data_IF_047860541572
#
_entry.id   IF_047860541572
#
_cell.length_a   1.000
_cell.length_b   1.000
_cell.length_c   1.000
_cell.angle_alpha   90.00
_cell.angle_beta   90.00
_cell.angle_gamma   90.00
#
_symmetry.space_group_name_H-M   'P 1'
#
loop_
_entity.id
_entity.type
_entity.pdbx_description
1 polymer ?
#
# COMPACT_ATOMS: atom_id res chain seq x y z
N UNK A 1 -10.04 30.82 4.68
CA UNK A 1 -11.05 29.76 4.44
C UNK A 1 -10.43 28.90 3.92
N UNK A 2 -9.53 27.69 4.45
CA UNK A 2 -8.97 26.44 3.98
C UNK A 2 -10.56 25.99 4.37
N UNK A 3 -11.26 25.38 2.82
CA UNK A 3 -12.13 24.18 2.82
C UNK A 3 -11.38 22.86 2.58
N UNK A 4 -11.77 22.73 4.30
CA UNK A 4 -10.90 20.97 4.33
C UNK A 4 -12.05 20.39 3.50
N UNK A 5 -11.67 19.53 2.68
CA UNK A 5 -12.34 18.35 1.61
C UNK A 5 -12.33 17.33 2.50
N UNK A 6 -13.81 17.08 3.29
CA UNK A 6 -13.62 15.86 3.92
C UNK A 6 -14.52 15.34 2.74
N UNK A 7 -13.48 14.25 2.22
CA UNK A 7 -13.38 13.58 1.01
C UNK A 7 -14.24 11.89 2.22
N UNK A 8 -15.92 11.77 1.82
CA UNK A 8 -16.08 10.60 2.52
C UNK A 8 -15.40 9.69 3.00
N UNK A 9 -15.55 9.18 4.15
CA UNK A 9 -14.46 8.07 4.48
C UNK A 9 -14.82 6.41 4.30
N UNK A 10 -14.46 6.12 2.66
CA UNK A 10 -14.92 5.33 1.70
C UNK A 10 -14.53 3.75 2.90
N UNK A 11 -15.70 2.66 2.88
CA UNK A 11 -15.51 1.49 3.23
C UNK A 11 -15.15 0.87 2.18
N UNK A 12 -14.20 0.06 2.13
CA UNK A 12 -13.89 -0.74 1.20
C UNK A 12 -14.06 -2.36 1.73
N UNK A 13 -14.59 -3.10 0.34
CA UNK A 13 -15.67 -4.18 0.21
C UNK A 13 -14.09 -4.94 -0.60
N UNK A 14 -13.19 -4.50 -1.32
CA UNK A 14 -12.71 -5.38 -1.86
C UNK A 14 -11.36 -4.39 -2.57
N UNK A 15 -10.44 -5.12 -2.72
CA UNK A 15 -9.02 -4.75 -3.12
C UNK A 15 -8.05 -5.52 -4.43
N UNK A 16 -7.88 -4.81 -5.18
CA UNK A 16 -6.90 -5.53 -6.39
C UNK A 16 -5.70 -4.63 -6.96
N UNK A 17 -4.59 -5.32 -7.18
CA UNK A 17 -3.22 -4.82 -7.70
C UNK A 17 -3.23 -5.45 -8.71
N UNK A 18 -3.02 -4.73 -9.99
CA UNK A 18 -2.60 -5.16 -11.36
C UNK A 18 -1.31 -4.29 -11.64
N UNK A 19 -0.52 -5.40 -12.67
CA UNK A 19 1.13 -4.33 -13.01
C UNK A 19 0.12 -3.97 -15.08
N UNK A 20 0.72 -2.91 -15.38
CA UNK A 20 0.14 -2.45 -16.40
C UNK A 20 1.75 -2.23 -16.93
N UNK A 21 2.19 -3.16 -17.99
CA UNK A 21 3.61 -3.48 -18.32
C UNK A 21 3.60 -2.33 -20.08
N UNK A 22 2.28 -1.62 -20.73
CA UNK A 22 2.44 -0.78 -21.43
C UNK A 22 3.17 0.56 -20.63
N UNK A 23 1.94 0.82 -19.58
CA UNK A 23 2.19 2.23 -18.80
C UNK A 23 3.54 1.95 -17.45
N UNK A 24 3.94 1.36 -17.91
CA UNK A 24 4.94 0.83 -16.81
C UNK A 24 4.18 1.66 -14.89
N UNK A 25 3.50 0.73 -14.87
CA UNK A 25 2.48 1.03 -13.53
C UNK A 25 1.64 -0.02 -12.80
N UNK A 26 1.60 0.13 -11.88
CA UNK A 26 0.87 -0.54 -10.57
C UNK A 26 -0.44 -0.24 -11.11
N UNK A 27 -1.33 -0.83 -11.26
CA UNK A 27 -3.45 -0.04 -11.23
C UNK A 27 -3.84 -0.62 -9.95
N UNK A 28 -3.92 0.01 -8.64
CA UNK A 28 -4.87 -0.11 -7.54
C UNK A 28 -6.35 -0.03 -8.09
N UNK A 29 -7.09 -0.91 -7.92
CA UNK A 29 -8.49 -1.11 -7.77
C UNK A 29 -8.71 -1.04 -6.40
N UNK A 30 -9.97 -0.04 -5.76
CA UNK A 30 -11.17 -0.26 -4.79
C UNK A 30 -12.14 -0.05 -4.70
N UNK A 31 -12.90 -1.24 -4.83
CA UNK A 31 -14.34 -1.40 -4.51
C UNK A 31 -14.42 -0.88 -3.11
N UNK A 32 -15.91 -0.04 -3.44
CA UNK A 32 -16.24 0.22 -1.91
C UNK A 32 -17.37 0.05 -2.27
N UNK A 33 -18.26 -0.37 -0.48
CA UNK A 33 -19.50 -0.82 -0.35
C UNK A 33 -20.54 -0.29 -1.03
N UNK A 34 -20.40 1.03 -1.45
CA UNK A 34 -20.86 1.85 -2.33
C UNK A 34 -21.15 1.56 -3.93
N UNK A 35 -20.72 0.45 -4.23
CA UNK A 35 -20.46 -0.20 -5.31
C UNK A 35 -19.96 1.21 -6.41
N UNK A 36 -19.05 1.52 -5.96
CA UNK A 36 -18.03 2.77 -6.76
C UNK A 36 -16.71 2.30 -6.69
N UNK A 37 -16.06 1.96 -7.74
CA UNK A 37 -14.45 1.70 -8.05
C UNK A 37 -13.41 2.73 -8.44
N UNK A 38 -13.34 2.75 -7.66
CA UNK A 38 -11.85 3.73 -7.09
C UNK A 38 -10.43 3.08 -8.08
N UNK A 39 -10.01 3.47 -9.23
CA UNK A 39 -8.68 3.52 -9.94
C UNK A 39 -7.59 4.46 -9.81
N UNK A 40 -6.32 3.50 -9.07
CA UNK A 40 -5.77 4.30 -9.03
C UNK A 40 -4.26 3.96 -9.90
N UNK A 41 -3.72 4.67 -10.87
CA UNK A 41 -2.19 4.48 -11.51
C UNK A 41 -1.31 4.84 -10.39
N UNK A 42 -0.78 4.11 -9.94
CA UNK A 42 0.86 4.33 -9.75
C UNK A 42 2.04 3.95 -10.47
N UNK A 43 3.21 4.88 -10.56
CA UNK A 43 4.13 4.70 -11.22
C UNK A 43 5.44 3.94 -10.57
N UNK A 44 5.94 3.28 -11.21
CA UNK A 44 6.88 2.68 -10.53
C UNK A 44 8.23 3.72 -9.31
N UNK A 45 8.28 4.83 -9.95
CA UNK A 45 8.59 5.82 -8.62
C UNK A 45 7.95 6.27 -7.77
N UNK A 46 6.61 6.44 -7.96
CA UNK A 46 5.52 6.07 -6.55
C UNK A 46 5.70 4.73 -5.80
N UNK A 47 5.75 3.79 -6.19
CA UNK A 47 5.67 2.87 -5.71
C UNK A 47 7.01 2.08 -4.45
N UNK A 48 8.32 3.14 -5.94
CA UNK A 48 9.68 2.70 -4.84
C UNK A 48 9.61 3.34 -3.80
N UNK A 49 8.75 4.50 -3.40
CA UNK A 49 9.03 5.64 -2.06
C UNK A 49 7.43 5.32 -1.61
N UNK A 50 6.65 4.73 -1.54
CA UNK A 50 5.05 4.27 -0.99
C UNK A 50 5.29 2.95 -0.39
N UNK A 51 6.34 1.80 -1.15
CA UNK A 51 6.15 0.21 -0.27
C UNK A 51 6.85 0.36 0.91
N UNK A 52 8.23 1.26 0.36
CA UNK A 52 9.07 1.39 2.03
C UNK A 52 8.45 1.99 3.20
N UNK A 53 7.48 3.23 3.07
CA UNK A 53 7.06 3.91 3.94
C UNK A 53 5.78 2.82 4.70
N UNK A 54 4.97 1.89 4.04
CA UNK A 54 3.72 1.01 4.36
C UNK A 54 4.41 0.24 4.88
N UNK A 55 5.51 -0.40 4.85
CA UNK A 55 6.70 -1.84 5.28
C UNK A 55 7.40 -1.06 7.17
N UNK A 56 7.42 0.01 6.78
CA UNK A 56 8.22 1.03 8.30
C UNK A 56 6.79 0.96 9.21
N UNK A 57 5.53 1.73 8.59
CA UNK A 57 4.11 1.70 9.22
C UNK A 57 3.54 0.53 9.77
N UNK A 58 4.18 -0.63 9.17
CA UNK A 58 3.60 -2.19 9.89
C UNK A 58 4.76 -2.83 10.50
N UNK A 59 5.63 -1.73 11.07
CA UNK A 59 7.00 -2.25 11.92
C UNK A 59 7.49 -3.46 11.00
N UNK A 60 7.72 -3.10 9.94
CA UNK A 60 8.49 -4.04 8.87
C UNK A 60 9.75 -3.33 8.34
N UNK A 61 10.93 -4.01 8.01
CA UNK A 61 11.92 -3.71 6.88
C UNK A 61 11.71 -3.76 5.63
N UNK A 62 12.14 -2.69 4.65
CA UNK A 62 11.72 -2.73 3.29
C UNK A 62 12.23 -4.08 2.81
N UNK A 63 11.59 -4.92 2.11
CA UNK A 63 11.78 -5.94 1.71
C UNK A 63 12.71 -6.58 2.87
N UNK A 64 12.18 -7.05 4.02
CA UNK A 64 12.78 -8.42 4.57
C UNK A 64 13.17 -10.02 3.65
N UNK A 65 14.44 -10.09 3.23
CA UNK A 65 14.51 -11.36 3.63
C UNK A 65 13.95 -12.53 4.10
N UNK A 66 13.86 -12.02 5.25
CA UNK A 66 13.68 -12.95 7.03
C UNK A 66 12.67 -13.62 6.68
N UNK A 67 13.06 -14.85 7.11
CA UNK A 67 11.84 -15.78 7.53
C UNK A 67 10.71 -14.97 8.94
N UNK A 68 10.71 -14.41 9.80
CA UNK A 68 10.75 -14.25 10.96
C UNK A 68 9.15 -13.38 10.25
N UNK A 69 9.24 -12.38 9.47
CA UNK A 69 8.44 -11.80 9.03
C UNK A 69 7.15 -12.20 7.92
N UNK A 70 8.26 -13.48 7.13
CA UNK A 70 7.26 -13.90 6.34
C UNK A 70 6.31 -15.52 7.22
N UNK A 71 7.02 -15.92 8.25
CA UNK A 71 6.39 -16.49 9.24
C UNK A 71 4.78 -15.14 10.28
N UNK A 72 5.37 -14.52 10.19
CA UNK A 72 4.45 -13.67 10.25
C UNK A 72 2.75 -13.27 9.82
N UNK A 73 3.28 -13.31 7.95
CA UNK A 73 2.50 -13.64 7.02
C UNK A 73 1.50 -14.20 7.13
N UNK A 74 2.49 -15.34 7.27
CA UNK A 74 1.82 -16.86 7.59
C UNK A 74 1.04 -17.37 8.62
N UNK A 75 1.37 -16.77 9.88
CA UNK A 75 0.51 -16.90 11.18
C UNK A 75 -0.44 -15.81 10.77
N UNK A 76 -0.97 -15.05 10.17
CA UNK A 76 -1.42 -14.06 10.05
C UNK A 76 -2.78 -14.85 9.28
N UNK A 77 -2.48 -15.53 8.01
CA UNK A 77 -3.06 -16.53 7.55
C UNK A 77 -4.52 -17.24 8.30
N UNK A 78 -3.88 -17.02 9.09
CA UNK A 78 -4.54 -18.91 10.10
C UNK A 78 -5.72 -18.16 10.76
N UNK A 79 -5.68 -16.71 10.98
CA UNK A 79 -6.36 -16.24 12.15
C UNK A 79 -7.78 -16.07 11.87
N UNK A 80 -8.04 -14.86 10.82
CA UNK A 80 -9.29 -14.16 10.42
C UNK A 80 -9.81 -13.93 9.38
N UNK A 81 -11.07 -14.25 8.85
CA UNK A 81 -11.72 -13.89 8.20
C UNK A 81 -13.14 -13.53 8.82
N UNK A 82 -13.69 -11.79 9.35
CA UNK A 82 -14.32 -11.03 8.22
C UNK A 82 -13.69 -9.74 8.38
N UNK A 83 -14.09 -8.48 8.09
CA UNK A 83 -13.92 -7.41 8.01
C UNK A 83 -13.37 -6.17 7.44
N UNK A 84 -12.03 -6.63 7.09
CA UNK A 84 -10.99 -6.14 6.31
C UNK A 84 -11.15 -6.12 4.95
N UNK A 85 -11.59 -5.54 3.83
CA UNK A 85 -11.28 -6.16 2.18
C UNK A 85 -11.10 -7.74 2.18
N UNK A 86 -11.95 -7.72 1.06
CA UNK A 86 -11.22 -9.73 0.12
C UNK A 86 -10.42 -8.68 -0.43
N UNK A 87 -8.98 -9.56 -0.23
CA UNK A 87 -7.89 -9.31 -0.41
C UNK A 87 -7.75 -10.95 -1.72
N UNK A 88 -8.46 -11.87 -1.14
CA UNK A 88 -8.53 -13.34 -2.49
C UNK A 88 -9.11 -13.54 -3.54
N UNK A 89 -10.39 -13.08 -3.40
CA UNK A 89 -11.48 -13.18 -4.11
C UNK A 89 -10.83 -13.06 -5.23
N UNK A 90 -11.42 -13.47 -6.47
CA UNK A 90 -11.84 -12.55 -7.86
C UNK A 90 -12.44 -11.55 -7.81
N UNK A 91 -11.52 -9.98 -8.64
CA UNK A 91 -12.41 -8.65 -8.40
C UNK A 91 -13.17 -9.12 -8.70
N UNK A 92 -14.82 -8.31 -8.59
CA UNK A 92 -15.60 -8.33 -9.24
C UNK A 92 -16.15 -6.52 -9.77
N UNK A 93 -15.60 -6.35 -10.87
CA UNK A 93 -15.63 -5.08 -11.64
C UNK A 93 -17.00 -4.80 -12.53
N UNK A 94 -17.78 -5.82 -12.62
CA UNK A 94 -19.20 -5.40 -13.12
C UNK A 94 -20.49 -4.64 -12.37
N UNK A 95 -21.25 -3.91 -13.73
CA UNK A 95 -21.87 -3.01 -12.89
C UNK A 95 -21.37 -1.60 -11.97
N UNK A 96 -19.63 -1.73 -11.49
CA UNK A 96 -19.43 -0.34 -10.61
C UNK A 96 -19.22 0.93 -11.68
N UNK A 97 -19.72 1.70 -11.60
CA UNK A 97 -19.00 3.24 -11.81
C UNK A 97 -17.61 3.41 -10.91
N UNK A 98 -16.99 4.28 -11.74
CA UNK A 98 -15.82 4.72 -11.58
C UNK A 98 -16.23 5.93 -10.55
N UNK A 99 -14.78 5.88 -9.70
CA UNK A 99 -15.20 6.71 -8.77
C UNK A 99 -15.09 8.53 -9.14
N UNK A 100 -15.96 9.33 -8.78
CA UNK A 100 -15.98 11.00 -9.35
C UNK A 100 -15.86 10.28 -10.70
N UNK A 101 -16.09 9.35 -11.30
CA UNK A 101 -15.83 9.41 -13.17
C UNK A 101 -14.99 9.06 -13.61
N UNK A 102 -13.81 8.99 -13.41
CA UNK A 102 -12.05 8.72 -13.65
C UNK A 102 -11.51 7.85 -12.98
N UNK A 103 -10.20 7.69 -13.28
CA UNK A 103 -9.35 7.00 -12.70
C UNK A 103 -8.07 7.79 -12.49
N UNK A 104 -7.51 7.83 -11.53
CA UNK A 104 -6.38 8.83 -11.10
C UNK A 104 -4.54 8.08 -11.45
N UNK A 105 -4.28 9.06 -12.03
CA UNK A 105 -2.80 8.81 -11.97
C UNK A 105 -2.00 9.70 -10.74
N UNK A 106 -1.91 8.79 -9.58
CA UNK A 106 -1.36 9.38 -8.57
C UNK A 106 -0.28 9.67 -8.87
N UNK A 107 0.26 11.18 -8.05
CA UNK A 107 1.50 11.43 -8.10
C UNK A 107 2.24 11.55 -6.77
N UNK A 108 1.35 11.58 -5.76
CA UNK A 108 1.72 11.65 -4.13
C UNK A 108 1.04 10.89 -3.81
N UNK A 109 1.83 10.04 -2.49
CA UNK A 109 0.99 9.89 -1.55
C UNK A 109 1.53 9.90 0.16
N UNK A 110 0.61 10.51 0.98
CA UNK A 110 0.89 11.20 2.65
C UNK A 110 0.23 9.98 3.40
N UNK A 111 0.82 9.88 4.23
CA UNK A 111 0.77 8.70 5.26
C UNK A 111 0.84 9.25 6.76
N UNK A 112 -0.06 9.22 7.26
CA UNK A 112 -0.89 9.86 8.47
C UNK A 112 -1.16 9.08 9.51
N UNK A 113 -0.70 9.20 11.08
CA UNK A 113 -1.17 8.37 12.09
C UNK A 113 -2.85 8.96 12.31
N UNK A 114 -3.53 7.97 12.24
CA UNK A 114 -4.76 8.22 13.04
C UNK A 114 -5.14 8.38 15.11
N UNK A 115 -5.35 9.44 15.31
CA UNK A 115 -5.01 9.57 16.61
C UNK A 115 -5.99 8.27 17.50
N UNK A 116 -7.10 8.28 17.32
CA UNK A 116 -7.85 7.48 18.03
C UNK A 116 -8.64 5.52 17.51
N UNK A 117 -7.81 5.35 16.34
CA UNK A 117 -8.13 3.86 16.34
C UNK A 117 -6.90 3.06 16.21
N UNK A 118 -5.84 3.63 15.79
CA UNK A 118 -4.77 2.53 16.37
C UNK A 118 -4.17 2.28 14.39
N UNK A 119 -4.99 3.01 14.06
CA UNK A 119 -4.57 3.37 12.14
C UNK A 119 -4.20 3.83 11.22
N UNK A 120 -3.87 4.20 10.40
CA UNK A 120 -3.06 5.24 9.31
C UNK A 120 -4.22 5.51 8.59
N UNK A 121 -4.29 6.93 7.72
CA UNK A 121 -4.62 7.55 6.93
C UNK A 121 -3.45 7.34 5.69
N UNK A 122 -4.02 6.94 4.51
CA UNK A 122 -3.21 6.92 3.16
C UNK A 122 -3.87 7.98 2.24
N UNK A 123 -3.05 8.88 1.73
CA UNK A 123 -3.49 9.90 1.08
C UNK A 123 -3.23 9.90 -0.60
N UNK A 124 -3.81 9.60 -1.17
CA UNK A 124 -3.71 9.30 -2.44
C UNK A 124 -3.79 10.29 -3.68
N UNK A 125 -2.94 11.55 -4.08
CA UNK A 125 -3.27 12.52 -4.86
C UNK A 125 -2.87 12.82 -5.94
N UNK A 126 -3.37 12.69 -7.10
CA UNK A 126 -2.59 13.53 -8.51
C UNK A 126 -2.19 14.91 -8.38
N UNK A 127 -1.39 15.02 -9.39
CA UNK A 127 -0.71 16.00 -9.85
C UNK A 127 -1.25 17.92 -9.40
N UNK A 128 -2.62 17.87 -9.45
CA UNK A 128 -3.54 19.01 -8.93
C UNK A 128 -3.73 18.69 -7.42
N UNK A 129 -3.50 17.69 -6.78
CA UNK A 129 -3.83 17.61 -5.40
C UNK A 129 -5.45 16.86 -5.20
N UNK A 130 -5.52 16.36 -5.89
CA UNK A 130 -6.67 15.39 -6.07
C UNK A 130 -6.95 14.24 -5.84
N UNK A 131 -7.84 13.23 -5.30
CA UNK A 131 -7.93 11.98 -4.92
C UNK A 131 -8.31 11.52 -3.97
N UNK A 132 -8.30 10.46 -3.24
CA UNK A 132 -8.85 10.00 -2.24
C UNK A 132 -7.85 9.68 -0.69
N UNK A 133 -8.62 9.59 -0.05
CA UNK A 133 -7.82 9.07 1.34
C UNK A 133 -8.93 7.79 1.82
N UNK A 134 -7.66 6.76 1.92
CA UNK A 134 -7.96 5.48 2.52
C UNK A 134 -7.79 5.45 3.99
N UNK A 135 -8.54 4.89 4.98
CA UNK A 135 -8.22 4.71 6.31
C UNK A 135 -7.69 3.24 6.29
N UNK A 136 -6.68 2.75 6.64
CA UNK A 136 -6.61 1.78 7.09
C UNK A 136 -5.84 0.74 8.40
N UNK A 137 -6.64 -0.16 8.95
CA UNK A 137 -6.11 -0.72 10.01
C UNK A 137 -5.04 -1.68 10.01
N UNK A 138 -4.23 -2.45 10.98
CA UNK A 138 -3.14 -2.82 10.85
C UNK A 138 -3.53 -4.26 9.63
N UNK A 139 -4.44 -4.83 9.87
CA UNK A 139 -4.79 -6.22 8.78
C UNK A 139 -4.87 -6.07 7.46
N UNK A 140 -5.68 -4.44 7.36
CA UNK A 140 -5.55 -3.74 5.92
C UNK A 140 -4.02 -3.41 5.36
N UNK A 141 -3.73 -2.59 6.37
CA UNK A 141 -1.83 -2.92 5.71
C UNK A 141 -1.30 -3.44 5.42
N UNK A 142 -1.56 -4.18 6.37
CA UNK A 142 -0.58 -6.04 5.83
C UNK A 142 -0.96 -6.87 4.57
N UNK A 143 -2.57 -6.57 4.50
CA UNK A 143 -2.93 -7.30 3.18
C UNK A 143 -2.47 -6.21 1.53
N UNK A 144 -2.62 -4.78 1.85
CA UNK A 144 -1.90 -3.90 1.28
C UNK A 144 -0.61 -4.59 0.91
N UNK A 145 0.20 -4.52 1.51
CA UNK A 145 1.66 -5.06 1.20
C UNK A 145 1.64 -6.62 1.06
N UNK A 146 0.91 -7.15 1.08
CA UNK A 146 1.00 -8.46 0.78
C UNK A 146 0.65 -8.32 -1.10
N UNK A 147 -0.02 -7.97 -1.37
CA UNK A 147 -0.51 -7.35 -2.18
C UNK A 147 0.72 -6.93 -3.53
N UNK A 148 1.35 -5.87 -2.44
CA UNK A 148 2.66 -5.30 -3.14
C UNK A 148 3.38 -6.67 -4.09
N UNK A 149 3.67 -7.31 -2.67
CA UNK A 149 4.90 -8.13 -2.39
C UNK A 149 4.81 -9.18 -3.64
N UNK A 150 3.49 -9.59 -4.19
CA UNK A 150 2.82 -10.70 -4.78
C UNK A 150 3.04 -10.04 -6.30
N UNK A 151 2.95 -9.03 -6.63
CA UNK A 151 2.68 -8.14 -8.01
C UNK A 151 4.52 -7.64 -8.29
N UNK A 152 4.84 -7.33 -7.39
CA UNK A 152 6.33 -6.94 -7.70
C UNK A 152 6.94 -7.48 -8.71
N UNK A 153 7.50 -8.91 -8.14
CA UNK A 153 8.21 -10.11 -9.22
C UNK A 153 7.77 -9.99 -10.49
N UNK A 154 6.84 -9.91 -11.01
CA UNK A 154 6.32 -9.81 -11.70
C UNK A 154 6.34 -8.69 -12.81
N UNK A 155 6.81 -7.43 -12.31
CA UNK A 155 7.03 -6.31 -12.80
C UNK A 155 8.26 -6.37 -13.23
N UNK A 156 9.85 -6.69 -13.14
CA UNK A 156 11.00 -7.10 -13.49
C UNK A 156 11.47 -5.33 -13.18
N UNK A 157 10.91 -4.68 -12.08
CA UNK A 157 11.36 -3.89 -11.47
C UNK A 157 12.77 -3.98 -10.73
N UNK A 158 13.61 -3.55 -10.54
CA UNK A 158 14.71 -3.50 -9.96
C UNK A 158 14.12 -2.64 -8.61
N UNK A 159 13.89 -3.41 -7.43
CA UNK A 159 14.18 -2.42 -5.68
C UNK A 159 15.22 -2.25 -5.41
N UNK A 160 15.23 -1.40 -4.26
CA UNK A 160 16.49 -1.66 -3.72
C UNK A 160 16.62 -2.71 -2.83
N UNK A 161 17.29 -3.74 -2.36
CA UNK A 161 17.13 -4.23 -1.03
C UNK A 161 17.09 -3.18 -0.12
N UNK A 162 16.22 -3.44 1.05
CA UNK A 162 16.87 -3.06 2.51
C UNK A 162 18.24 -2.41 2.91
N UNK A 163 18.86 -1.97 2.57
CA UNK A 163 20.26 -1.72 3.37
C UNK A 163 19.82 -1.63 4.54
N UNK A 164 19.92 -3.02 5.22
CA UNK A 164 20.20 -3.23 6.51
C UNK A 164 20.93 -2.90 6.97
N UNK A 165 21.06 -1.87 7.93
CA UNK A 165 21.22 -0.75 8.47
C UNK A 165 22.61 -1.21 8.50
N UNK A 166 24.22 -0.12 7.92
CA UNK A 166 25.18 -0.65 7.98
C UNK A 166 25.96 -1.03 9.27
N UNK A 167 26.80 -2.35 9.06
CA UNK A 167 27.60 -2.42 9.44
C UNK A 167 28.34 -1.37 10.65
N UNK A 168 28.23 -2.12 12.10
CA UNK A 168 29.40 -1.55 12.85
C UNK A 168 30.63 -2.10 13.04
N UNK A 169 30.96 -1.62 11.67
CA UNK A 169 32.73 -1.91 11.59
C UNK A 169 33.57 -1.98 12.68
N UNK A 170 34.15 -2.28 13.28
CA UNK A 170 34.99 -3.20 13.99
C UNK A 170 35.74 -1.64 14.60
N UNK A 171 35.95 -1.01 15.50
CA UNK A 171 37.01 -0.11 16.52
C UNK A 171 38.06 -1.56 16.79
N UNK A 172 39.10 -1.82 15.94
CA UNK A 172 40.33 -2.47 16.51
C UNK A 172 40.86 -1.35 16.85
N UNK A 173 40.96 -1.95 18.49
CA UNK A 173 42.48 -1.41 19.60
C UNK A 173 44.16 -1.83 18.42
N UNK A 174 44.18 -0.76 18.78
CA UNK A 174 46.14 -0.81 18.53
C UNK A 174 46.61 0.69 19.57
N UNK A 175 47.16 0.16 20.68
CA UNK A 175 48.04 0.60 21.16
C UNK A 175 49.30 0.42 20.45
N UNK A 176 50.01 1.96 20.98
CA UNK A 176 51.32 2.12 20.17
C UNK A 176 51.78 3.76 21.10
#
# INVERSE_FOLDING_TARGET
MTESFASPSLTIEQINLTYDGWQDRLVLRLRTRDSSLAELGLTRRLTKHLLPALLKLAGGAVLAPDAATRQELLAYEHQETVAAGDFASVFNEDGLDLFEGKSFLIAEAKLSALAENHGWRIDFLDREGRGMHLNVDKKMLHGIIKLFNSILPTTGWDFPAAEVGGAMTSAGRVTH
#
